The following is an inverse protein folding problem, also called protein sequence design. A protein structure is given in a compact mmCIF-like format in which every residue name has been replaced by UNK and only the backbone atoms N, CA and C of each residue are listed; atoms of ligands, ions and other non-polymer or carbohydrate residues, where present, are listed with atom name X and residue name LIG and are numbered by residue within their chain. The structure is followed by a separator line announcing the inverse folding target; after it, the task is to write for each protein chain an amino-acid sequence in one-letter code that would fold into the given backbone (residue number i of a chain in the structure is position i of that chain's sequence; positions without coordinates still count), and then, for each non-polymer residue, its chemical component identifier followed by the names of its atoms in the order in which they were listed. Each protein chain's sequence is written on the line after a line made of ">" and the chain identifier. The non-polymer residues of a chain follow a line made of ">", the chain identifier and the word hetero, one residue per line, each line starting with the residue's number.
data_IF_955790442970
#
_entry.id   IF_955790442970
#
_cell.length_a   1.000
_cell.length_b   1.000
_cell.length_c   1.000
_cell.angle_alpha   90.00
_cell.angle_beta   90.00
_cell.angle_gamma   90.00
#
_symmetry.space_group_name_H-M   'P 1'
#
loop_
_entity.id
_entity.type
_entity.pdbx_description
1 polymer ?
#
# COMPACT_ATOMS: atom_id res chain seq x y z
N UNK A 1 -27.25 -29.79 -54.92
CA UNK A 1 -27.71 -28.73 -54.15
C UNK A 1 -26.77 -28.57 -53.25
N UNK A 2 -26.30 -27.20 -53.61
CA UNK A 2 -25.26 -26.76 -52.44
C UNK A 2 -25.89 -25.98 -51.08
N UNK A 3 -25.38 -26.16 -50.18
CA UNK A 3 -25.95 -25.90 -48.81
C UNK A 3 -25.32 -24.09 -48.45
N UNK A 4 -26.02 -23.08 -47.72
CA UNK A 4 -25.77 -21.66 -47.78
C UNK A 4 -24.51 -21.43 -47.42
N UNK A 5 -24.12 -20.63 -47.75
CA UNK A 5 -22.86 -19.23 -47.24
C UNK A 5 -22.85 -19.06 -45.65
N UNK A 6 -22.28 -19.23 -44.77
CA UNK A 6 -22.78 -18.63 -43.76
C UNK A 6 -22.40 -16.96 -43.96
N UNK A 7 -23.53 -16.23 -43.93
CA UNK A 7 -23.09 -14.39 -44.19
C UNK A 7 -22.74 -14.03 -42.88
N UNK A 8 -21.45 -13.71 -42.30
CA UNK A 8 -20.93 -13.76 -41.06
C UNK A 8 -20.24 -12.07 -41.29
N UNK A 9 -21.80 -11.34 -41.62
CA UNK A 9 -21.62 -9.97 -41.80
C UNK A 9 -22.84 -8.98 -41.20
N UNK A 10 -22.59 -8.07 -40.35
CA UNK A 10 -23.94 -7.40 -39.40
C UNK A 10 -23.80 -7.69 -38.21
N UNK A 11 -23.16 -7.00 -37.25
CA UNK A 11 -22.86 -5.66 -36.90
C UNK A 11 -21.52 -5.13 -36.12
N UNK A 12 -20.58 -4.41 -36.65
CA UNK A 12 -19.76 -3.68 -36.22
C UNK A 12 -20.17 -2.11 -35.22
N UNK A 13 -21.42 -2.22 -34.35
CA UNK A 13 -21.93 -0.76 -34.13
C UNK A 13 -20.98 -1.07 -32.78
N UNK A 14 -19.68 -0.73 -32.33
CA UNK A 14 -19.88 -0.13 -31.36
C UNK A 14 -20.86 0.22 -30.66
N UNK A 15 -21.43 -0.56 -29.48
CA UNK A 15 -22.46 0.27 -28.45
C UNK A 15 -22.14 1.14 -27.58
N UNK A 16 -22.27 2.19 -27.90
CA UNK A 16 -21.72 3.68 -27.77
C UNK A 16 -22.61 3.83 -26.57
N UNK A 17 -22.16 3.41 -25.80
CA UNK A 17 -23.04 2.93 -24.49
C UNK A 17 -22.54 3.85 -23.21
N UNK A 18 -23.02 5.16 -22.86
CA UNK A 18 -23.01 5.81 -21.55
C UNK A 18 -23.74 5.36 -20.24
N UNK A 19 -22.27 4.81 -19.56
CA UNK A 19 -22.60 4.13 -17.83
C UNK A 19 -22.91 5.20 -16.97
N UNK A 20 -24.04 4.91 -16.15
CA UNK A 20 -24.72 5.99 -15.55
C UNK A 20 -23.72 5.76 -13.98
N UNK A 21 -23.00 6.62 -13.41
CA UNK A 21 -22.05 6.51 -12.84
C UNK A 21 -22.70 6.35 -11.36
N UNK A 22 -24.41 6.26 -11.10
CA UNK A 22 -25.17 7.04 -9.81
C UNK A 22 -25.62 5.37 -9.75
N UNK A 23 -25.98 4.41 -11.00
CA UNK A 23 -26.35 3.27 -10.33
C UNK A 23 -26.22 2.07 -11.65
N UNK A 24 -25.17 2.82 -12.46
CA UNK A 24 -24.30 1.40 -13.51
C UNK A 24 -25.37 0.79 -14.63
N UNK A 25 -26.45 1.43 -15.01
CA UNK A 25 -27.51 1.63 -15.82
C UNK A 25 -26.87 2.01 -17.15
N UNK A 26 -26.39 1.17 -18.28
CA UNK A 26 -26.29 1.57 -19.64
C UNK A 26 -27.29 2.50 -20.36
N UNK A 27 -27.32 3.95 -20.42
CA UNK A 27 -27.86 4.93 -21.49
C UNK A 27 -27.16 4.56 -22.74
N UNK A 28 -28.18 5.24 -23.66
CA UNK A 28 -27.89 5.68 -24.76
C UNK A 28 -26.52 7.09 -24.71
N UNK A 29 -25.97 7.49 -25.86
CA UNK A 29 -25.12 8.29 -25.32
C UNK A 29 -26.12 10.06 -25.68
N UNK A 30 -26.53 9.95 -26.50
CA UNK A 30 -28.04 10.89 -26.68
C UNK A 30 -28.51 11.29 -25.28
N UNK A 31 -28.27 10.08 -24.00
CA UNK A 31 -29.59 10.69 -23.19
C UNK A 31 -28.73 11.32 -22.43
N UNK A 32 -29.26 12.62 -21.53
CA UNK A 32 -28.77 13.18 -20.80
C UNK A 32 -29.07 12.79 -19.14
N UNK A 33 -30.17 11.96 -19.31
CA UNK A 33 -30.50 11.79 -17.84
C UNK A 33 -30.59 10.69 -17.63
N UNK A 34 -30.08 9.44 -16.59
CA UNK A 34 -30.37 8.29 -16.99
C UNK A 34 -31.82 7.99 -16.83
N UNK A 35 -32.04 6.68 -17.79
CA UNK A 35 -33.17 6.52 -18.00
C UNK A 35 -34.34 5.83 -16.44
N UNK A 36 -33.04 4.90 -16.00
CA UNK A 36 -33.57 4.38 -14.76
C UNK A 36 -33.77 5.51 -13.19
N UNK A 37 -32.60 5.94 -12.75
CA UNK A 37 -32.58 6.52 -11.56
C UNK A 37 -32.85 8.12 -11.83
N UNK A 38 -33.04 8.69 -12.91
CA UNK A 38 -33.60 10.16 -13.45
C UNK A 38 -32.24 11.12 -13.13
N UNK A 39 -31.00 10.51 -12.52
CA UNK A 39 -29.98 11.36 -12.50
C UNK A 39 -29.11 12.08 -13.62
N UNK A 40 -28.75 13.35 -13.78
CA UNK A 40 -28.14 13.75 -14.98
C UNK A 40 -26.97 12.65 -15.33
N UNK A 41 -26.64 12.44 -16.39
CA UNK A 41 -25.87 11.73 -17.14
C UNK A 41 -24.55 12.82 -17.35
N UNK A 42 -24.28 13.51 -16.25
CA UNK A 42 -23.22 14.97 -16.36
C UNK A 42 -22.17 14.23 -17.06
N UNK A 43 -22.02 14.90 -18.03
CA UNK A 43 -20.72 14.79 -18.45
C UNK A 43 -20.05 15.66 -17.72
N UNK A 44 -19.23 15.16 -16.63
CA UNK A 44 -18.13 15.58 -15.89
C UNK A 44 -16.91 15.09 -16.49
N UNK A 45 -16.82 15.53 -18.09
CA UNK A 45 -15.56 16.37 -18.41
C UNK A 45 -15.04 17.27 -17.79
N UNK A 46 -14.67 17.31 -16.25
CA UNK A 46 -13.67 18.15 -16.08
C UNK A 46 -12.14 17.94 -16.87
N UNK A 47 -11.52 19.18 -16.94
CA UNK A 47 -10.89 19.08 -18.10
C UNK A 47 -9.65 18.07 -18.64
N UNK A 48 -9.75 17.36 -17.92
CA UNK A 48 -8.83 15.91 -17.66
C UNK A 48 -9.60 14.51 -17.35
N UNK A 49 -10.21 13.99 -17.98
CA UNK A 49 -11.37 12.61 -18.23
C UNK A 49 -10.75 11.34 -18.39
N UNK A 50 -9.17 12.12 -19.04
CA UNK A 50 -8.10 10.73 -18.73
C UNK A 50 -7.22 10.95 -17.58
N UNK A 51 -7.52 12.20 -16.65
CA UNK A 51 -6.60 11.54 -15.10
C UNK A 51 -7.43 10.62 -14.31
N UNK A 52 -8.88 10.99 -14.51
CA UNK A 52 -9.65 10.30 -13.39
C UNK A 52 -10.04 8.14 -14.19
N UNK A 53 -9.64 8.37 -15.51
CA UNK A 53 -9.79 7.38 -16.09
C UNK A 53 -8.04 6.54 -16.09
N UNK A 54 -7.63 7.35 -15.94
CA UNK A 54 -5.60 6.79 -15.91
C UNK A 54 -6.06 6.57 -13.95
N UNK A 55 -6.65 7.50 -12.99
CA UNK A 55 -6.49 7.08 -11.55
C UNK A 55 -7.27 5.91 -11.23
N UNK A 56 -8.69 5.31 -11.85
CA UNK A 56 -8.87 4.37 -11.88
C UNK A 56 -8.20 3.07 -12.15
N UNK A 57 -7.62 2.89 -13.31
CA UNK A 57 -6.58 2.38 -13.91
C UNK A 57 -5.72 2.05 -12.98
N UNK A 58 -5.10 2.88 -12.70
CA UNK A 58 -4.19 2.88 -11.66
C UNK A 58 -4.45 2.05 -10.16
N UNK A 59 -5.07 2.83 -9.68
CA UNK A 59 -6.03 2.16 -8.01
C UNK A 59 -6.36 0.99 -8.27
N UNK A 60 -7.21 0.28 -9.51
CA UNK A 60 -7.76 -0.97 -9.87
C UNK A 60 -6.23 -1.86 -9.94
N UNK A 61 -5.02 -1.72 -10.93
CA UNK A 61 -4.18 -2.54 -10.78
C UNK A 61 -3.36 -2.51 -9.89
N UNK A 62 -3.35 -1.36 -8.56
CA UNK A 62 -2.63 -1.16 -7.29
C UNK A 62 -3.67 -2.20 -6.93
N UNK A 63 -5.04 -2.25 -6.57
CA UNK A 63 -5.88 -3.27 -5.86
C UNK A 63 -5.47 -4.62 -6.51
N UNK A 64 -5.32 -5.24 -7.61
CA UNK A 64 -4.92 -6.21 -7.88
C UNK A 64 -3.85 -6.47 -7.66
N UNK A 65 -2.63 -5.80 -7.95
CA UNK A 65 -1.52 -6.17 -7.47
C UNK A 65 -1.67 -6.54 -5.96
N UNK A 66 -2.06 -5.88 -5.10
CA UNK A 66 -2.36 -5.85 -3.32
C UNK A 66 -2.92 -7.55 -3.02
N UNK A 67 -3.75 -7.58 -3.93
CA UNK A 67 -4.45 -9.27 -3.72
C UNK A 67 -3.71 -10.37 -4.03
N UNK A 68 -3.14 -10.02 -5.32
CA UNK A 68 -1.57 -11.25 -6.29
C UNK A 68 -0.77 -11.11 -4.89
N UNK A 69 -0.14 -10.20 -4.40
CA UNK A 69 0.89 -9.97 -3.33
C UNK A 69 0.38 -10.83 -2.01
N UNK A 70 -1.13 -10.74 -1.18
CA UNK A 70 -1.85 -11.90 -0.46
C UNK A 70 -1.73 -13.20 -1.19
N UNK A 71 -1.78 -13.31 -2.35
CA UNK A 71 -2.24 -14.59 -2.40
C UNK A 71 -0.77 -15.19 -2.94
N UNK A 72 0.00 -14.95 -3.27
CA UNK A 72 1.59 -14.74 -4.00
C UNK A 72 2.43 -14.74 -3.45
N UNK A 73 2.83 -14.02 -1.97
CA UNK A 73 3.62 -13.28 -1.40
C UNK A 73 3.63 -13.97 -0.13
N UNK A 74 4.52 -14.80 0.71
CA UNK A 74 4.63 -15.16 2.31
C UNK A 74 4.80 -13.17 2.11
N UNK A 75 3.71 -12.68 2.40
CA UNK A 75 4.03 -10.96 3.62
C UNK A 75 4.84 -10.85 4.53
N UNK A 76 5.84 -11.96 5.03
CA UNK A 76 6.88 -12.16 6.40
C UNK A 76 8.46 -11.87 5.69
N UNK A 77 8.37 -11.71 4.74
CA UNK A 77 9.54 -10.93 4.34
C UNK A 77 10.43 -9.59 4.32
N UNK A 78 9.38 -9.01 4.20
CA UNK A 78 10.14 -7.33 4.12
C UNK A 78 9.60 -7.05 5.64
N UNK A 79 8.80 -7.22 6.07
CA UNK A 79 7.90 -6.91 7.39
C UNK A 79 9.20 -7.54 8.40
N UNK A 80 9.90 -9.01 8.55
CA UNK A 80 10.82 -8.68 9.40
C UNK A 80 12.43 -8.15 9.23
N UNK A 81 12.50 -7.58 8.05
CA UNK A 81 13.88 -7.13 7.80
C UNK A 81 13.80 -5.92 8.45
N UNK A 82 12.39 -5.15 8.20
CA UNK A 82 12.25 -3.77 8.80
C UNK A 82 11.99 -3.46 10.37
N UNK A 83 11.16 -4.68 10.75
CA UNK A 83 11.57 -4.84 12.33
C UNK A 83 12.88 -5.01 12.78
N UNK A 84 13.74 -5.93 12.12
CA UNK A 84 14.94 -6.05 12.42
C UNK A 84 15.80 -5.19 12.65
N UNK A 85 15.65 -4.32 11.63
CA UNK A 85 16.28 -2.80 11.14
C UNK A 85 16.18 -1.76 11.89
N UNK A 86 14.92 -2.12 12.59
CA UNK A 86 14.10 -0.95 13.53
C UNK A 86 14.60 -1.63 15.41
N UNK A 87 14.92 -3.17 15.40
CA UNK A 87 15.38 -3.50 17.00
C UNK A 87 16.97 -3.54 16.94
N UNK A 88 17.75 -3.00 15.74
CA UNK A 88 19.54 -2.84 15.56
C UNK A 88 19.07 -1.62 16.19
N UNK A 89 18.23 -0.52 15.19
CA UNK A 89 18.74 0.90 15.76
C UNK A 89 18.75 1.66 16.79
N UNK A 90 17.77 0.80 17.52
CA UNK A 90 17.02 0.87 19.20
C UNK A 90 18.04 0.11 19.82
N UNK A 91 18.37 -0.87 19.52
CA UNK A 91 19.78 -1.25 20.34
C UNK A 91 21.23 -0.87 20.57
N UNK A 92 21.51 0.10 19.09
CA UNK A 92 22.48 1.04 19.08
C UNK A 92 22.21 2.53 19.73
N UNK A 93 21.02 2.76 19.95
CA UNK A 93 20.63 3.98 20.50
C UNK A 93 20.99 4.02 22.47
N UNK A 94 19.92 2.56 22.38
CA UNK A 94 20.21 2.62 24.12
C UNK A 94 21.77 2.34 24.19
N UNK A 95 22.59 1.58 23.59
CA UNK A 95 23.58 1.65 23.90
C UNK A 95 24.52 2.47 23.77
N UNK A 96 24.57 3.34 22.94
CA UNK A 96 25.48 4.73 22.90
C UNK A 96 25.14 5.48 24.01
N UNK A 97 23.28 5.77 24.43
CA UNK A 97 23.35 6.59 25.34
C UNK A 97 23.75 6.11 26.57
N UNK A 98 23.62 4.74 26.92
CA UNK A 98 24.57 3.66 28.45
C UNK A 98 25.92 4.29 28.61
N UNK A 99 26.93 4.10 26.91
CA UNK A 99 27.83 4.15 27.48
C UNK A 99 28.33 5.74 27.64
N UNK A 100 27.61 6.59 27.03
CA UNK A 100 27.39 7.96 27.55
C UNK A 100 27.03 8.64 28.50
N UNK A 101 25.94 7.93 29.51
CA UNK A 101 25.81 8.33 30.88
C UNK A 101 26.99 7.20 31.73
N UNK A 102 27.32 6.32 31.53
CA UNK A 102 28.51 5.68 32.20
C UNK A 102 29.26 6.41 32.50
N UNK A 103 30.06 6.68 31.09
CA UNK A 103 31.52 7.81 31.57
C UNK A 103 31.04 8.97 31.69
N UNK A 104 29.63 9.45 32.28
CA UNK A 104 29.59 10.69 32.83
C UNK A 104 29.65 10.30 34.30
N UNK A 105 29.04 9.32 34.60
CA UNK A 105 28.59 8.82 36.31
C UNK A 105 29.89 8.14 36.39
N UNK A 106 30.93 8.13 35.81
CA UNK A 106 32.33 7.96 36.27
C UNK A 106 32.99 9.36 36.68
N UNK A 107 32.68 9.79 35.64
CA UNK A 107 33.66 11.35 35.97
C UNK A 107 33.18 12.09 37.35
N UNK A 108 31.52 11.89 37.54
CA UNK A 108 30.89 13.03 38.19
C UNK A 108 30.61 11.83 40.03
N UNK A 109 31.47 10.39 39.55
CA UNK A 109 31.55 9.34 41.15
C UNK A 109 29.76 9.23 41.32
N UNK A 110 28.90 9.05 40.70
CA UNK A 110 27.59 9.10 40.93
C UNK A 110 27.36 7.71 41.06
N UNK A 111 26.43 7.28 42.10
CA UNK A 111 26.12 5.86 41.68
C UNK A 111 25.06 5.81 41.20
N UNK A 112 23.68 6.37 41.20
CA UNK A 112 22.21 6.49 40.75
C UNK A 112 22.09 6.29 39.12
N UNK A 113 23.25 7.38 38.70
CA UNK A 113 23.64 7.42 37.34
C UNK A 113 24.47 6.18 36.81
N UNK A 114 24.88 5.49 37.73
CA UNK A 114 26.17 4.78 37.13
C UNK A 114 24.93 3.52 36.82
N UNK A 115 24.09 3.06 37.83
CA UNK A 115 22.86 2.13 37.75
C UNK A 115 21.84 2.18 36.64
N UNK A 116 21.79 3.67 36.86
CA UNK A 116 20.66 3.72 35.67
C UNK A 116 21.30 3.21 33.78
N UNK A 117 23.11 3.89 33.49
CA UNK A 117 23.58 3.62 32.42
C UNK A 117 24.03 1.88 32.64
N UNK A 118 24.13 1.48 33.83
CA UNK A 118 24.24 0.20 33.16
C UNK A 118 23.08 -0.77 32.60
N UNK A 119 21.66 -0.02 33.61
CA UNK A 119 20.48 -0.60 33.20
C UNK A 119 20.41 -0.05 31.02
N UNK A 120 20.41 0.74 30.92
CA UNK A 120 20.69 1.22 29.72
C UNK A 120 22.01 0.21 28.72
N UNK A 121 22.94 0.10 28.98
CA UNK A 121 23.68 -0.82 28.83
C UNK A 121 23.43 -2.57 28.56
N UNK A 122 22.50 -2.69 29.74
CA UNK A 122 21.91 -4.14 29.46
C UNK A 122 21.18 -4.48 28.58
N UNK A 123 20.00 -3.44 28.68
CA UNK A 123 18.96 -3.42 27.96
C UNK A 123 19.40 -3.23 26.03
N UNK A 124 20.33 -2.47 25.98
CA UNK A 124 21.12 -2.39 24.52
C UNK A 124 21.93 -3.50 24.39
N UNK A 125 22.64 -4.09 25.11
CA UNK A 125 23.59 -5.41 24.25
C UNK A 125 22.21 -6.91 24.44
N UNK A 126 20.85 -6.63 25.31
CA UNK A 126 20.45 -7.89 25.07
C UNK A 126 19.31 -7.64 23.53
N UNK A 127 19.12 -6.61 23.56
CA UNK A 127 18.59 -6.25 22.49
C UNK A 127 19.24 -6.54 21.58
N UNK A 128 20.13 -5.90 20.84
CA UNK A 128 21.41 -6.55 19.64
C UNK A 128 21.98 -7.78 19.51
N UNK A 129 22.04 -8.78 20.64
CA UNK A 129 22.30 -9.98 21.10
C UNK A 129 21.27 -10.60 20.37
N UNK A 130 19.60 -10.09 20.57
CA UNK A 130 18.75 -11.21 20.05
C UNK A 130 18.42 -10.71 18.52
N UNK A 131 19.16 -10.10 18.02
CA UNK A 131 18.85 -9.39 16.80
C UNK A 131 20.09 -10.39 15.91
N UNK A 132 21.26 -10.57 16.53
CA UNK A 132 22.43 -11.25 15.90
C UNK A 132 22.06 -13.05 16.35
N UNK A 133 21.03 -13.36 17.29
CA UNK A 133 21.56 -14.79 17.55
C UNK A 133 19.88 -15.49 17.60
N UNK A 134 19.10 -14.96 16.16
CA UNK A 134 18.54 -15.28 15.55
C UNK A 134 19.10 -16.10 14.25
N UNK A 135 19.21 -17.24 14.15
CA UNK A 135 19.74 -18.05 13.19
C UNK A 135 19.01 -18.80 12.95
#
# INVERSE_FOLDING_TARGET
>A
MSKPKKDSTLFPSELDDKLCLNCGFPNRKSDRHCMYCKSSLLEKGGPFPWLRETYYILRWRWQLKQRRHRIDSPSGTYLPILKLLGYFVVGLTLSALGLYLFSEALADSSFSSGLIASLFLYYGILTLKSVFVKK
#
